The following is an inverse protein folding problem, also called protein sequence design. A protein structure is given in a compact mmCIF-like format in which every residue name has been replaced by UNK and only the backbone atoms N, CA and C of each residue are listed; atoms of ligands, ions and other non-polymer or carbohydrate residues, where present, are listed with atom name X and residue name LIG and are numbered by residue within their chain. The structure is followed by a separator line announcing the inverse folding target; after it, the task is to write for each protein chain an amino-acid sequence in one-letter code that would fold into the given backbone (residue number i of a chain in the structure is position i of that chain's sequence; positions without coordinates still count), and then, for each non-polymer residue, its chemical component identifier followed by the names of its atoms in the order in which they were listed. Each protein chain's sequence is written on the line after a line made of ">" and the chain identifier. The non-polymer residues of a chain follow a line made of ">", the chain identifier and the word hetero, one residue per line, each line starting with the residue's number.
data_IF_631165026380
#
_entry.id   IF_631165026380
#
_cell.length_a   1.000
_cell.length_b   1.000
_cell.length_c   1.000
_cell.angle_alpha   90.00
_cell.angle_beta   90.00
_cell.angle_gamma   90.00
#
_symmetry.space_group_name_H-M   'P 1'
#
loop_
_entity.id
_entity.type
_entity.pdbx_description
1 polymer ?
#
# COMPACT_ATOMS: atom_id res chain seq x y z
N UNK A 1 -10.18 -6.35 37.48
CA UNK A 1 -8.76 -6.33 36.92
C UNK A 1 -9.26 -6.91 35.58
N UNK A 2 -9.05 -5.95 34.57
CA UNK A 2 -9.26 -6.30 33.31
C UNK A 2 -8.30 -7.40 32.83
N UNK A 3 -8.98 -8.78 32.25
CA UNK A 3 -8.29 -9.50 31.81
C UNK A 3 -7.23 -9.01 30.46
N UNK A 4 -5.91 -8.63 30.23
CA UNK A 4 -5.25 -8.91 29.04
C UNK A 4 -5.15 -9.90 27.98
N UNK A 5 -5.80 -9.61 26.99
CA UNK A 5 -5.92 -10.93 25.85
C UNK A 5 -5.04 -10.78 25.05
N UNK A 6 -4.02 -11.35 24.85
CA UNK A 6 -3.28 -11.71 23.92
C UNK A 6 -3.68 -11.56 22.13
N UNK A 7 -2.85 -10.95 21.20
CA UNK A 7 -3.71 -10.49 19.95
C UNK A 7 -3.05 -11.76 19.43
N UNK A 8 -4.20 -12.60 18.66
CA UNK A 8 -4.23 -13.63 17.28
C UNK A 8 -2.65 -13.67 16.93
N UNK A 9 -2.30 -14.63 16.64
CA UNK A 9 -1.13 -14.58 15.81
C UNK A 9 -1.43 -14.20 13.97
N UNK A 10 -0.53 -13.55 13.63
CA UNK A 10 -0.62 -13.37 12.13
C UNK A 10 -1.04 -14.46 11.15
N UNK A 11 -2.07 -14.70 10.48
CA UNK A 11 -1.96 -15.77 9.49
C UNK A 11 -0.54 -15.93 8.65
N UNK A 12 -0.46 -17.12 8.75
CA UNK A 12 0.89 -17.43 7.93
C UNK A 12 0.82 -17.71 6.75
N UNK A 13 -0.26 -17.55 5.77
CA UNK A 13 -0.23 -17.42 4.55
C UNK A 13 -0.30 -16.07 3.91
N UNK A 14 -1.15 -15.17 4.81
CA UNK A 14 -0.54 -13.65 4.98
C UNK A 14 0.21 -13.23 4.73
N UNK A 15 0.81 -13.57 5.78
CA UNK A 15 2.78 -13.44 6.17
C UNK A 15 3.36 -14.16 4.74
N UNK A 16 2.91 -15.07 4.58
CA UNK A 16 3.64 -15.88 2.95
C UNK A 16 3.47 -14.38 1.76
N UNK A 17 2.66 -14.34 1.83
CA UNK A 17 1.96 -12.79 0.80
C UNK A 17 3.00 -11.87 1.04
N UNK A 18 2.76 -11.24 2.15
CA UNK A 18 3.56 -10.23 2.52
C UNK A 18 5.08 -10.24 2.42
N UNK A 19 5.54 -11.15 2.31
CA UNK A 19 7.09 -11.53 2.06
C UNK A 19 7.35 -11.73 0.81
N UNK A 20 6.59 -12.02 0.07
CA UNK A 20 6.66 -12.07 -1.31
C UNK A 20 6.37 -10.61 -2.37
N UNK A 21 5.18 -9.98 -1.53
CA UNK A 21 5.44 -8.10 -2.45
C UNK A 21 6.71 -7.76 -1.96
N UNK A 22 7.23 -7.79 -0.39
CA UNK A 22 8.07 -6.60 -0.10
C UNK A 22 9.88 -7.59 -0.60
N UNK A 23 9.38 -8.77 -0.71
CA UNK A 23 10.96 -9.24 -1.84
C UNK A 23 10.86 -8.52 -3.35
N UNK A 24 9.99 -8.55 -4.03
CA UNK A 24 9.89 -7.95 -5.13
C UNK A 24 9.99 -6.81 -5.13
N UNK A 25 9.41 -5.98 -4.11
CA UNK A 25 9.64 -4.20 -3.97
C UNK A 25 10.66 -4.20 -3.97
N UNK A 26 11.97 -5.00 -3.07
CA UNK A 26 13.33 -4.58 -2.86
C UNK A 26 14.05 -5.05 -3.64
N UNK A 27 14.04 -6.14 -4.36
CA UNK A 27 14.72 -6.50 -5.40
C UNK A 27 14.44 -5.56 -6.91
N UNK A 28 13.61 -4.91 -6.82
CA UNK A 28 13.02 -3.34 -8.23
C UNK A 28 13.58 -2.57 -7.87
N UNK A 29 13.87 -2.00 -6.62
CA UNK A 29 13.96 -0.80 -6.05
C UNK A 29 12.61 -0.56 -5.84
N UNK A 30 11.20 -0.67 -5.92
CA UNK A 30 10.35 -0.09 -6.38
C UNK A 30 9.97 0.24 -4.95
N UNK A 31 10.03 -0.25 -3.74
CA UNK A 31 9.85 -0.24 -2.16
C UNK A 31 10.17 1.72 -2.33
N UNK A 32 11.59 1.79 -2.65
CA UNK A 32 11.78 3.07 -2.18
C UNK A 32 11.63 4.02 -2.89
N UNK A 33 11.24 4.02 -4.11
CA UNK A 33 10.49 5.07 -5.39
C UNK A 33 9.05 5.16 -5.05
N UNK A 34 8.46 3.69 -4.49
CA UNK A 34 7.22 4.69 -4.02
C UNK A 34 7.00 5.27 -2.73
N UNK A 35 8.25 4.95 -1.38
CA UNK A 35 8.21 6.12 -0.69
C UNK A 35 8.39 7.03 -0.93
N UNK A 36 9.27 7.32 -1.77
CA UNK A 36 9.80 8.86 -2.36
C UNK A 36 8.36 9.57 -2.40
N UNK A 37 7.91 8.71 -3.20
CA UNK A 37 6.49 9.20 -4.40
C UNK A 37 5.48 9.69 -2.94
N UNK A 38 5.50 8.51 -1.99
CA UNK A 38 4.14 8.73 -0.90
C UNK A 38 5.07 10.31 0.04
N UNK A 39 6.00 10.69 0.73
CA UNK A 39 6.52 11.01 1.33
C UNK A 39 6.23 12.51 0.32
N UNK A 40 6.76 12.90 -0.64
CA UNK A 40 6.85 13.65 -1.89
C UNK A 40 5.07 13.95 -1.52
N UNK A 41 3.96 13.63 -1.54
CA UNK A 41 2.66 13.75 -1.21
C UNK A 41 2.19 14.42 0.21
N UNK A 42 2.71 13.57 0.86
CA UNK A 42 2.61 14.05 2.30
C UNK A 42 3.02 15.58 2.82
N UNK A 43 4.04 15.64 2.49
CA UNK A 43 5.03 16.70 2.18
C UNK A 43 3.91 18.51 1.58
N UNK A 44 3.56 17.83 0.64
CA UNK A 44 2.35 18.94 -0.11
C UNK A 44 1.34 18.92 0.99
N UNK A 45 0.75 18.07 1.38
CA UNK A 45 -0.06 18.14 2.75
C UNK A 45 -1.74 17.76 2.01
N UNK A 46 -3.28 18.08 2.72
CA UNK A 46 -4.11 17.97 2.39
C UNK A 46 -4.96 18.90 1.64
N UNK A 47 -4.94 19.24 0.27
CA UNK A 47 -5.82 20.22 -0.30
C UNK A 47 -7.24 20.66 0.57
N UNK A 48 -7.61 21.78 0.88
CA UNK A 48 -8.72 22.32 1.46
C UNK A 48 -9.95 21.03 1.32
N UNK A 49 -10.14 20.27 0.13
CA UNK A 49 -11.09 19.43 -0.33
C UNK A 49 -10.89 18.31 0.80
N UNK A 50 -9.74 18.11 0.80
CA UNK A 50 -9.75 17.07 2.21
C UNK A 50 -8.63 15.66 0.87
N UNK A 51 -8.36 16.03 -0.69
CA UNK A 51 -7.46 15.67 -1.42
C UNK A 51 -6.24 15.58 -1.44
N UNK A 52 -5.31 14.55 -1.32
CA UNK A 52 -3.85 14.56 -0.77
C UNK A 52 -3.57 14.23 -2.68
N UNK A 53 -1.97 14.79 -3.27
CA UNK A 53 -1.56 14.35 -4.01
C UNK A 53 -1.65 12.80 -3.86
N UNK A 54 -1.19 12.43 -3.31
CA UNK A 54 -1.31 10.72 -2.91
C UNK A 54 -2.57 10.12 -3.08
N UNK A 55 -3.65 10.19 -3.08
CA UNK A 55 -4.96 9.88 -3.37
C UNK A 55 -5.03 9.99 -4.91
N UNK A 56 -4.71 11.31 -5.34
CA UNK A 56 -4.47 11.71 -7.10
C UNK A 56 -3.67 10.31 -7.75
N UNK A 57 -2.74 10.45 -7.22
CA UNK A 57 -1.30 9.03 -7.43
C UNK A 57 -2.21 8.12 -7.51
N UNK A 58 -2.38 7.68 -6.05
CA UNK A 58 -2.93 6.48 -6.12
C UNK A 58 -4.34 5.97 -6.97
N UNK A 59 -5.37 7.10 -7.67
CA UNK A 59 -6.49 6.90 -8.30
C UNK A 59 -6.11 6.65 -9.64
N UNK A 60 -5.33 7.34 -9.99
CA UNK A 60 -4.49 6.97 -11.75
C UNK A 60 -3.49 5.60 -11.60
N UNK A 61 -2.74 5.69 -10.76
CA UNK A 61 -2.21 3.97 -10.45
C UNK A 61 -3.04 2.91 -10.61
N UNK A 62 -4.34 3.18 -9.86
CA UNK A 62 -5.49 2.49 -9.76
C UNK A 62 -6.48 2.52 -10.89
N UNK A 63 -6.57 3.53 -11.30
CA UNK A 63 -7.69 3.34 -12.62
C UNK A 63 -6.64 2.39 -13.97
N UNK A 64 -5.26 2.59 -13.75
CA UNK A 64 -4.63 1.86 -14.66
C UNK A 64 -4.76 0.28 -14.22
N UNK A 65 -5.14 0.04 -13.44
CA UNK A 65 -5.44 -1.54 -12.55
C UNK A 65 -7.03 -2.07 -13.39
N UNK A 66 -7.52 -0.71 -13.48
CA UNK A 66 -8.99 -0.90 -14.22
C UNK A 66 -9.32 -2.29 -14.81
N UNK A 67 -9.15 -3.49 -14.94
CA UNK A 67 -10.07 -4.32 -15.87
C UNK A 67 -9.09 -5.21 -16.23
N UNK A 68 -8.01 -6.28 -15.83
CA UNK A 68 -7.75 -7.54 -16.43
C UNK A 68 -9.31 -8.56 -16.52
N UNK A 69 -9.92 -7.64 -17.74
CA UNK A 69 -10.80 -8.84 -18.22
C UNK A 69 -10.30 -10.45 -17.99
N UNK A 70 -10.47 -11.15 -17.07
CA UNK A 70 -10.17 -12.71 -17.09
C UNK A 70 -11.28 -13.34 -18.09
N UNK A 71 -10.65 -13.47 -19.63
CA UNK A 71 -11.84 -13.85 -20.57
C UNK A 71 -11.30 -15.63 -20.20
N UNK A 72 -12.36 -16.01 -19.50
CA UNK A 72 -12.74 -17.78 -19.20
C UNK A 72 -12.60 -18.45 -20.47
#
# INVERSE_FOLDING_TARGET
>A
MSQYHAPNPPSPRLLAIHHAIAHILYLSAAGDYIDDILRDAEELGAREDGSTELGHLARVGLHGWSTGEVCG
#
